data_IF_060624180260
#
_entry.id   IF_060624180260
#
_cell.length_a   1.000
_cell.length_b   1.000
_cell.length_c   1.000
_cell.angle_alpha   90.00
_cell.angle_beta   90.00
_cell.angle_gamma   90.00
#
_symmetry.space_group_name_H-M   'P 1'
#
loop_
_entity.id
_entity.type
_entity.pdbx_description
1 polymer ?
#
# COMPACT_ATOMS: atom_id res chain seq x y z
N UNK A 1 11.39 31.63 -7.07
CA UNK A 1 12.34 30.21 -6.23
C UNK A 1 11.11 30.07 -4.87
N UNK A 2 11.37 28.73 -4.40
CA UNK A 2 10.69 28.46 -3.99
C UNK A 2 11.29 28.20 -2.59
N UNK A 3 10.80 27.89 -1.31
CA UNK A 3 11.78 27.36 -0.18
C UNK A 3 10.81 26.21 0.49
N UNK A 4 11.32 25.18 0.86
CA UNK A 4 11.06 23.58 0.45
C UNK A 4 9.64 23.36 1.80
N UNK A 5 8.46 24.68 2.21
CA UNK A 5 7.27 24.62 2.48
C UNK A 5 6.33 25.25 1.52
N UNK A 6 7.06 25.59 -0.13
CA UNK A 6 6.29 25.92 -0.67
C UNK A 6 5.98 27.47 -0.94
N UNK A 7 6.66 28.28 -0.30
CA UNK A 7 6.43 29.22 -0.09
C UNK A 7 7.20 30.15 -1.52
N UNK A 8 6.65 30.93 -2.12
CA UNK A 8 7.47 32.22 -3.30
C UNK A 8 8.29 32.90 -2.09
N UNK A 9 9.65 32.88 -2.29
CA UNK A 9 10.68 33.46 -1.50
C UNK A 9 11.38 34.59 -2.33
N UNK A 10 11.99 34.15 -3.93
CA UNK A 10 12.43 34.79 -4.32
C UNK A 10 11.81 35.02 -5.70
N UNK A 11 11.63 36.40 -6.62
CA UNK A 11 11.77 36.68 -8.35
C UNK A 11 12.28 37.27 -7.96
N UNK A 12 13.28 37.00 -9.23
CA UNK A 12 13.90 37.38 -10.22
C UNK A 12 13.94 38.57 -10.90
N UNK A 13 14.18 39.88 -10.40
CA UNK A 13 13.92 41.65 -10.85
C UNK A 13 12.80 42.13 -10.19
N UNK A 14 12.33 41.58 -8.90
CA UNK A 14 10.71 42.11 -8.13
C UNK A 14 11.14 43.53 -8.10
N UNK A 15 12.50 44.03 -7.80
CA UNK A 15 12.41 45.53 -7.66
C UNK A 15 12.53 46.32 -9.03
N UNK A 16 12.77 45.69 -9.74
CA UNK A 16 12.81 46.68 -10.99
C UNK A 16 11.39 46.47 -11.61
N UNK A 17 10.90 45.30 -11.66
CA UNK A 17 9.49 45.21 -12.69
C UNK A 17 8.56 44.99 -11.81
N UNK A 18 8.22 44.41 -10.46
CA UNK A 18 7.28 44.68 -9.81
C UNK A 18 6.83 45.08 -8.62
N UNK A 19 7.88 46.36 -8.44
CA UNK A 19 7.49 47.29 -7.25
C UNK A 19 7.67 48.72 -7.87
N UNK A 20 7.30 49.81 -7.01
CA UNK A 20 7.82 51.25 -7.47
C UNK A 20 8.83 51.38 -6.50
N UNK A 21 8.76 51.42 -5.08
CA UNK A 21 9.76 52.28 -4.04
C UNK A 21 10.07 50.97 -3.04
N UNK A 22 8.98 50.09 -2.92
CA UNK A 22 9.22 48.42 -1.77
C UNK A 22 8.51 47.53 -2.47
N UNK A 23 8.84 46.66 -2.18
CA UNK A 23 8.11 45.25 -1.94
C UNK A 23 6.98 45.21 -1.85
N UNK A 24 5.79 44.92 -2.85
CA UNK A 24 3.92 45.17 -2.30
C UNK A 24 3.76 46.28 -2.70
N UNK A 25 4.25 47.33 -3.12
CA UNK A 25 3.23 48.72 -3.12
C UNK A 25 2.59 49.13 -4.65
N UNK A 26 3.26 47.84 -5.61
CA UNK A 26 2.43 47.90 -7.13
C UNK A 26 1.71 46.84 -6.63
N UNK A 27 0.90 46.36 -5.78
CA UNK A 27 0.00 45.16 -5.25
C UNK A 27 0.59 43.82 -6.22
N UNK A 28 1.54 43.22 -6.23
CA UNK A 28 2.55 41.98 -6.47
C UNK A 28 3.06 42.11 -5.03
N UNK A 29 2.25 40.63 -4.23
CA UNK A 29 2.98 40.20 -2.72
C UNK A 29 3.57 38.29 -3.45
N UNK A 30 4.53 38.48 -2.69
CA UNK A 30 4.77 36.92 -2.84
C UNK A 30 3.98 35.74 -2.38
N UNK A 31 3.19 36.48 -1.03
CA UNK A 31 2.50 35.32 -0.59
C UNK A 31 1.23 35.38 -1.38
N UNK A 32 0.83 35.85 -2.30
CA UNK A 32 -0.48 35.41 -2.79
C UNK A 32 -0.23 34.40 -3.96
N UNK A 33 1.15 34.12 -3.92
CA UNK A 33 1.57 33.38 -5.38
C UNK A 33 2.25 31.87 -5.46
N UNK A 34 2.01 31.52 -3.92
CA UNK A 34 2.16 30.05 -3.58
C UNK A 34 1.91 29.01 -4.41
N UNK A 35 1.98 27.71 -5.05
CA UNK A 35 1.42 26.63 -5.36
C UNK A 35 0.51 26.82 -4.04
N UNK A 36 -0.95 25.87 -4.48
CA UNK A 36 -1.88 25.33 -3.69
C UNK A 36 -1.09 24.32 -2.34
N UNK A 37 -1.76 24.47 -1.49
CA UNK A 37 -1.24 23.53 -0.31
C UNK A 37 -2.14 22.34 -0.31
N UNK A 38 -2.01 21.38 0.48
CA UNK A 38 -2.90 19.91 0.29
C UNK A 38 -3.11 19.80 1.88
N UNK A 39 -4.03 19.60 2.27
CA UNK A 39 -4.16 19.02 3.94
C UNK A 39 -2.86 17.64 3.95
N UNK A 40 -2.27 17.66 4.88
CA UNK A 40 -1.25 16.42 5.21
C UNK A 40 -1.65 15.35 6.60
N UNK A 41 -1.48 14.11 6.38
CA UNK A 41 -2.26 13.20 7.85
C UNK A 41 -1.31 12.16 7.42
N UNK A 42 -0.58 11.99 8.82
CA UNK A 42 0.11 10.45 8.48
C UNK A 42 -0.73 9.13 9.11
N UNK A 43 -1.32 7.89 8.88
CA UNK A 43 -1.32 7.17 9.32
C UNK A 43 -0.41 5.58 9.71
N UNK A 44 0.45 5.73 10.58
CA UNK A 44 1.22 4.49 11.39
C UNK A 44 2.51 4.59 9.89
N UNK A 45 2.63 5.94 9.56
CA UNK A 45 3.90 5.56 8.33
C UNK A 45 3.32 5.82 6.95
N UNK A 46 2.23 5.66 6.79
CA UNK A 46 1.45 6.22 5.64
C UNK A 46 1.58 7.82 5.67
N UNK A 47 2.00 8.78 4.42
CA UNK A 47 1.12 9.91 4.32
C UNK A 47 -0.11 10.11 3.13
N UNK A 48 -0.67 10.57 3.54
CA UNK A 48 -1.72 10.96 2.82
C UNK A 48 -2.29 12.44 2.84
N UNK A 49 -2.66 12.60 1.64
CA UNK A 49 -3.10 14.56 0.89
C UNK A 49 -4.32 14.46 0.81
N UNK A 50 -4.96 15.95 1.25
CA UNK A 50 -6.49 16.13 0.88
C UNK A 50 -6.70 17.46 0.33
N UNK A 51 -6.82 17.82 -0.61
CA UNK A 51 -6.68 19.24 -0.76
C UNK A 51 -7.73 19.73 -0.03
N UNK A 52 -9.14 19.36 -0.01
CA UNK A 52 -10.86 19.96 0.48
C UNK A 52 -10.52 19.96 1.74
N UNK A 53 -10.42 21.24 2.41
CA UNK A 53 -10.25 21.79 3.54
C UNK A 53 -11.70 21.25 4.54
N UNK A 54 -13.16 20.95 4.08
CA UNK A 54 -14.24 20.53 4.59
C UNK A 54 -14.21 19.16 4.81
N UNK A 55 -13.54 18.23 4.00
CA UNK A 55 -13.39 16.96 4.09
C UNK A 55 -13.02 16.10 5.27
N UNK A 56 -13.49 15.05 5.76
CA UNK A 56 -13.20 14.42 7.19
C UNK A 56 -11.55 14.71 7.62
N UNK A 57 -11.56 14.93 8.41
CA UNK A 57 -10.12 14.37 8.95
C UNK A 57 -9.65 12.58 8.51
N UNK A 58 -8.46 12.31 8.84
CA UNK A 58 -8.14 10.85 7.75
C UNK A 58 -8.13 9.69 8.87
N UNK A 59 -8.29 10.11 9.91
CA UNK A 59 -8.97 8.92 11.19
C UNK A 59 -10.63 8.16 11.25
N UNK A 60 -11.42 9.80 10.95
CA UNK A 60 -12.48 9.90 10.43
C UNK A 60 -13.12 8.84 8.89
N UNK A 61 -11.98 9.38 8.23
CA UNK A 61 -12.19 8.49 6.94
C UNK A 61 -12.41 7.15 6.85
N UNK A 62 -11.08 6.79 7.75
CA UNK A 62 -10.65 5.04 7.48
C UNK A 62 -11.31 4.61 8.31
N UNK A 63 -11.88 5.31 9.54
CA UNK A 63 -13.29 4.63 9.86
C UNK A 63 -13.22 3.82 10.38
N UNK A 64 -13.78 2.28 10.77
CA UNK A 64 -13.90 1.25 10.96
C UNK A 64 -12.86 0.15 9.97
N UNK A 65 -12.40 0.69 8.79
CA UNK A 65 -11.18 -0.01 8.23
C UNK A 65 -9.84 -0.29 8.84
N UNK A 66 -9.46 0.54 9.87
CA UNK A 66 -8.54 1.02 10.86
C UNK A 66 -7.90 -0.45 11.14
N UNK A 67 -8.76 -1.01 12.04
CA UNK A 67 -7.67 -2.79 12.30
C UNK A 67 -7.30 -3.51 11.31
N UNK A 68 -8.06 -3.38 10.30
CA UNK A 68 -7.30 -3.47 8.79
C UNK A 68 -6.10 -3.48 7.89
N UNK A 69 -5.91 -2.13 8.12
CA UNK A 69 -4.76 -1.88 7.85
C UNK A 69 -3.47 -2.31 8.91
N UNK A 70 -3.74 -1.90 9.88
CA UNK A 70 -2.96 -2.47 11.04
C UNK A 70 -2.61 -3.43 11.13
N UNK A 71 -3.09 -4.50 9.95
CA UNK A 71 -2.53 -5.75 10.21
C UNK A 71 -0.69 -5.95 9.46
N UNK A 72 -0.78 -5.02 8.58
CA UNK A 72 0.72 -4.67 7.90
C UNK A 72 1.51 -2.97 9.09
N UNK A 73 0.83 -1.95 9.14
CA UNK A 73 1.70 -0.78 9.72
C UNK A 73 1.51 -0.65 10.80
N UNK A 74 1.08 -1.95 11.96
CA UNK A 74 1.33 -1.64 13.73
C UNK A 74 1.49 -3.16 14.11
N UNK A 75 2.33 -4.02 13.40
CA UNK A 75 2.83 -5.03 13.92
C UNK A 75 3.96 -5.15 14.87
N UNK A 76 4.40 -3.56 15.28
CA UNK A 76 5.58 -3.72 16.20
C UNK A 76 5.59 -2.15 16.08
N UNK A 77 5.97 -1.80 17.73
CA UNK A 77 6.25 -0.74 18.04
C UNK A 77 7.18 0.10 17.30
N UNK A 78 8.19 -0.23 16.34
CA UNK A 78 8.69 0.25 15.60
C UNK A 78 8.33 0.77 14.53
N UNK A 79 7.33 0.63 13.99
CA UNK A 79 6.75 0.98 12.91
C UNK A 79 6.93 0.06 11.66
N UNK A 80 6.85 1.01 10.61
CA UNK A 80 7.55 -0.04 9.64
C UNK A 80 8.66 1.16 8.94
N UNK A 81 9.00 0.10 7.46
CA UNK A 81 10.16 1.16 6.15
C UNK A 81 9.98 0.96 5.51
N UNK A 82 10.04 1.67 4.46
CA UNK A 82 10.03 1.34 2.35
C UNK A 82 11.70 0.90 2.32
N UNK A 83 11.28 -0.39 1.46
CA UNK A 83 12.85 -0.68 0.88
C UNK A 83 12.65 0.37 -0.09
N UNK A 84 14.32 0.93 0.04
CA UNK A 84 14.24 2.10 -1.04
C UNK A 84 14.04 1.81 -2.72
N UNK A 85 13.52 2.57 -3.43
CA UNK A 85 12.90 2.38 -4.95
C UNK A 85 11.98 1.88 -4.96
N UNK A 86 11.07 2.96 -5.84
CA UNK A 86 9.46 2.76 -6.00
C UNK A 86 9.86 2.56 -7.37
N UNK A 87 8.98 1.64 -8.13
CA UNK A 87 8.88 0.99 -9.21
C UNK A 87 7.55 1.73 -9.55
N UNK A 88 7.44 2.00 -11.01
CA UNK A 88 6.95 2.84 -11.70
C UNK A 88 6.54 1.87 -12.79
N UNK A 89 4.71 1.87 -13.73
CA UNK A 89 5.08 1.61 -14.72
C UNK A 89 3.41 1.69 -14.88
N UNK A 90 3.37 2.04 -16.71
CA UNK A 90 1.93 2.14 -16.96
C UNK A 90 0.78 1.33 -17.47
N UNK A 91 -0.04 1.32 -16.86
CA UNK A 91 -1.17 -0.43 -17.58
C UNK A 91 -2.07 0.99 -18.67
N UNK A 92 -2.69 0.53 -19.53
CA UNK A 92 -3.87 0.90 -20.15
C UNK A 92 -5.15 0.42 -19.80
N UNK A 93 -5.43 0.37 -18.77
CA UNK A 93 -7.06 0.25 -18.00
C UNK A 93 -7.37 1.57 -17.27
N UNK A 94 -9.05 0.99 -16.92
CA UNK A 94 -9.15 2.07 -15.71
C UNK A 94 -8.84 1.87 -14.12
N UNK A 95 -8.40 2.82 -13.48
CA UNK A 95 -7.85 2.52 -12.17
C UNK A 95 -9.11 1.92 -11.04
N UNK A 96 -10.16 1.84 -11.71
CA UNK A 96 -11.74 1.69 -10.94
C UNK A 96 -11.29 -0.40 -10.73
N UNK A 97 -10.71 -0.59 -11.73
CA UNK A 97 -10.56 -2.18 -12.04
C UNK A 97 -9.33 -2.54 -11.05
N UNK A 98 -8.41 -2.02 -11.25
CA UNK A 98 -6.85 -1.82 -10.16
C UNK A 98 -7.08 -2.19 -8.59
N UNK A 99 -8.08 -0.87 -7.99
CA UNK A 99 -8.73 -0.70 -6.72
C UNK A 99 -9.90 -1.54 -6.48
N UNK A 100 -10.91 -1.59 -7.52
CA UNK A 100 -11.88 -3.15 -7.24
C UNK A 100 -11.60 -4.53 -7.02
N UNK A 101 -10.15 -4.45 -7.69
CA UNK A 101 -9.43 -5.87 -7.49
C UNK A 101 -9.15 -5.69 -6.27
N UNK A 102 -7.92 -4.95 -5.44
CA UNK A 102 -7.37 -5.05 -4.29
C UNK A 102 -8.44 -4.77 -2.93
N UNK A 103 -9.93 -4.21 -3.29
CA UNK A 103 -10.69 -4.14 -2.25
C UNK A 103 -11.41 -5.45 -2.31
N UNK A 104 -11.84 -6.08 -2.91
CA UNK A 104 -12.37 -7.21 -3.33
C UNK A 104 -12.70 -8.72 -3.81
N UNK A 105 -11.54 -9.03 -4.55
CA UNK A 105 -11.51 -9.72 -5.91
C UNK A 105 -10.70 -10.54 -5.22
N UNK A 106 -10.95 -11.52 -3.96
CA UNK A 106 -10.08 -13.09 -3.78
C UNK A 106 -10.57 -13.40 -4.49
N UNK A 107 -10.87 -13.68 -5.57
CA UNK A 107 -12.06 -14.78 -6.65
C UNK A 107 -10.95 -14.93 -7.99
N UNK A 108 -10.83 -14.20 -8.31
CA UNK A 108 -9.54 -13.99 -9.45
C UNK A 108 -8.22 -15.01 -9.22
N UNK A 109 -7.84 -14.79 -7.99
CA UNK A 109 -6.69 -15.26 -7.57
C UNK A 109 -6.98 -16.92 -6.97
N UNK A 110 -8.06 -16.98 -6.52
CA UNK A 110 -8.81 -18.00 -6.11
C UNK A 110 -9.25 -19.40 -7.68
N UNK A 111 -8.90 -18.48 -8.75
CA UNK A 111 -9.68 -19.54 -9.82
C UNK A 111 -8.41 -19.67 -11.20
N UNK A 112 -8.51 -18.62 -11.92
CA UNK A 112 -7.74 -19.21 -12.96
C UNK A 112 -6.35 -18.01 -13.27
N UNK A 113 -6.43 -16.61 -12.97
CA UNK A 113 -5.64 -15.93 -13.11
C UNK A 113 -4.18 -15.77 -12.96
N UNK A 114 -3.90 -16.36 -11.48
CA UNK A 114 -3.06 -17.02 -10.65
C UNK A 114 -2.53 -18.67 -10.97
N UNK A 115 -2.56 -19.19 -11.99
CA UNK A 115 -2.11 -20.29 -11.81
C UNK A 115 -0.79 -20.95 -12.24
N UNK A 116 -0.26 -19.92 -13.35
CA UNK A 116 1.13 -19.59 -13.93
C UNK A 116 2.20 -19.48 -12.30
N UNK A 117 1.34 -18.03 -11.41
CA UNK A 117 2.13 -17.43 -10.66
C UNK A 117 2.65 -18.67 -9.54
N UNK A 118 1.26 -18.99 -9.54
CA UNK A 118 1.88 -20.24 -7.93
C UNK A 118 2.73 -21.18 -8.75
N UNK A 119 2.44 -21.94 -9.80
CA UNK A 119 3.47 -22.89 -10.22
C UNK A 119 4.87 -22.34 -10.20
N UNK A 120 4.97 -21.26 -10.61
CA UNK A 120 5.93 -20.43 -10.70
C UNK A 120 6.98 -20.52 -9.19
N UNK A 121 6.05 -20.47 -7.98
CA UNK A 121 6.76 -20.74 -6.50
C UNK A 121 7.04 -22.10 -5.97
N UNK A 122 6.36 -22.82 -6.65
CA UNK A 122 6.33 -24.51 -6.46
C UNK A 122 7.73 -24.92 -6.46
N UNK A 123 8.26 -25.57 -5.54
CA UNK A 123 9.56 -26.68 -5.84
C UNK A 123 9.14 -27.86 -7.36
N UNK A 124 10.48 -27.58 -8.13
CA UNK A 124 9.84 -28.35 -9.39
C UNK A 124 9.78 -30.19 -9.54
N UNK A 125 9.33 -30.99 -8.09
CA UNK A 125 9.04 -31.94 -8.19
C UNK A 125 7.28 -31.75 -7.76
N UNK A 126 7.20 -30.74 -7.53
CA UNK A 126 5.61 -30.44 -7.13
C UNK A 126 4.89 -29.70 -8.26
N UNK A 127 3.16 -30.06 -8.46
CA UNK A 127 2.50 -29.47 -10.15
C UNK A 127 1.33 -29.12 -9.10
N UNK A 128 0.41 -28.10 -9.74
CA UNK A 128 -0.86 -27.42 -9.13
C UNK A 128 -1.85 -28.25 -8.55
N UNK A 129 -2.06 -29.74 -8.96
CA UNK A 129 -2.41 -30.79 -8.23
C UNK A 129 -2.58 -30.89 -7.28
N UNK A 130 -1.65 -30.56 -6.34
CA UNK A 130 -0.97 -30.85 -5.04
C UNK A 130 -0.66 -29.37 -4.24
N UNK A 131 -1.34 -28.64 -4.68
CA UNK A 131 -1.70 -27.30 -4.04
C UNK A 131 -3.21 -27.08 -3.74
N UNK A 132 -3.62 -27.52 -3.17
CA UNK A 132 -5.81 -27.21 -3.42
C UNK A 132 -5.71 -25.72 -2.71
N UNK A 133 -6.82 -25.26 -3.52
CA UNK A 133 -6.94 -23.73 -3.48
C UNK A 133 -7.56 -23.44 -2.12
N UNK A 134 -7.24 -22.51 -0.96
CA UNK A 134 -8.21 -22.38 0.19
C UNK A 134 -9.43 -22.08 -0.41
N UNK A 135 -10.37 -22.43 0.48
CA UNK A 135 -11.89 -22.06 0.53
C UNK A 135 -12.72 -21.53 1.28
N UNK A 136 -11.74 -21.37 2.71
CA UNK A 136 -12.70 -20.68 3.88
C UNK A 136 -11.85 -19.34 3.57
N UNK A 137 -12.31 -18.23 4.09
CA UNK A 137 -11.92 -17.12 4.23
C UNK A 137 -13.25 -16.05 4.55
N UNK A 138 -12.39 -14.53 4.58
CA UNK A 138 -13.78 -13.95 4.62
C UNK A 138 -13.64 -12.60 4.61
N UNK A 139 -14.41 -11.45 3.56
CA UNK A 139 -14.52 -10.38 3.41
C UNK A 139 -15.10 -9.45 4.11
N UNK A 140 -13.83 -8.06 4.59
CA UNK A 140 -14.66 -6.67 5.08
C UNK A 140 -15.29 -5.70 4.38
N UNK A 141 -16.34 -5.06 4.26
CA UNK A 141 -16.94 -4.00 4.13
C UNK A 141 -16.45 -2.90 4.75
N UNK A 142 -16.65 -1.85 4.60
CA UNK A 142 -15.72 -0.66 5.61
C UNK A 142 -17.28 -0.14 5.41
N UNK A 143 -18.10 0.17 7.02
CA UNK A 143 -19.44 0.92 6.87
C UNK A 143 -19.86 2.36 5.94
N UNK A 144 -18.59 3.10 5.93
CA UNK A 144 -18.41 4.09 4.71
C UNK A 144 -16.83 4.27 4.26
N UNK A 145 -16.98 5.26 3.29
CA UNK A 145 -15.70 5.19 2.51
C UNK A 145 -15.29 4.28 1.49
N UNK A 146 -15.77 3.14 0.77
CA UNK A 146 -15.79 2.45 0.10
C UNK A 146 -14.18 1.45 -0.07
N UNK A 147 -13.89 1.54 1.60
CA UNK A 147 -12.68 0.55 1.64
C UNK A 147 -13.23 -1.01 1.58
N UNK A 148 -12.38 -1.88 1.80
CA UNK A 148 -12.56 -3.41 1.73
C UNK A 148 -11.43 -4.12 1.64
N UNK A 149 -11.37 -5.14 1.77
CA UNK A 149 -10.28 -5.95 2.64
C UNK A 149 -10.72 -7.58 2.51
N UNK A 150 -9.46 -8.64 1.69
CA UNK A 150 -10.33 -10.11 2.19
C UNK A 150 -9.24 -10.87 2.24
N UNK A 151 -9.39 -12.13 2.72
CA UNK A 151 -8.14 -12.37 3.62
C UNK A 151 -8.56 -14.59 3.47
N UNK A 152 -7.91 -15.07 3.21
CA UNK A 152 -8.34 -16.56 3.68
C UNK A 152 -8.37 -17.14 5.32
N UNK A 153 -8.96 -17.76 5.66
CA UNK A 153 -8.79 -18.39 7.16
C UNK A 153 -7.72 -19.86 7.54
N UNK A 154 -6.36 -19.78 7.90
CA UNK A 154 -6.38 -20.89 8.26
C UNK A 154 -4.98 -21.32 7.74
N UNK A 155 -4.78 -20.78 6.57
CA UNK A 155 -3.92 -20.90 5.71
C UNK A 155 -2.66 -20.46 4.94
N UNK A 156 -1.88 -20.65 6.40
CA UNK A 156 -0.38 -20.10 6.20
C UNK A 156 0.64 -20.94 5.00
N UNK A 157 0.28 -21.50 4.90
CA UNK A 157 1.33 -22.21 3.99
C UNK A 157 1.17 -21.12 2.19
N UNK A 158 -0.05 -20.75 2.42
CA UNK A 158 -0.54 -20.06 0.97
C UNK A 158 0.44 -18.39 0.75
N UNK A 159 0.87 -17.88 1.75
CA UNK A 159 1.78 -16.97 2.14
C UNK A 159 3.28 -17.36 1.70
N UNK A 160 3.85 -19.05 1.86
CA UNK A 160 5.24 -19.15 1.85
C UNK A 160 5.31 -19.42 0.01
N UNK A 161 4.50 -19.82 -0.34
CA UNK A 161 4.58 -20.00 -2.03
C UNK A 161 4.89 -18.42 -2.76
N UNK A 162 4.46 -17.35 -2.17
CA UNK A 162 4.65 -15.62 -2.23
C UNK A 162 5.85 -15.42 -1.81
N UNK A 163 6.45 -15.14 -0.69
CA UNK A 163 6.87 -14.51 -0.14
C UNK A 163 8.12 -15.22 0.58
N UNK A 164 8.17 -16.95 0.32
CA UNK A 164 9.18 -17.78 0.59
C UNK A 164 9.04 -18.14 2.08
N UNK A 165 9.77 -19.27 2.65
CA UNK A 165 9.35 -19.93 4.07
C UNK A 165 9.70 -18.70 4.92
N UNK A 166 10.77 -18.26 4.68
CA UNK A 166 11.76 -17.70 5.65
C UNK A 166 10.35 -16.47 6.21
N UNK A 167 10.30 -15.59 5.65
CA UNK A 167 9.45 -14.19 5.44
C UNK A 167 7.75 -14.68 6.13
N UNK A 168 7.43 -15.98 5.58
CA UNK A 168 6.36 -16.89 5.84
C UNK A 168 6.23 -17.22 7.53
N UNK A 169 7.18 -17.65 7.81
CA UNK A 169 7.76 -18.02 9.41
C UNK A 169 7.60 -16.79 10.32
N UNK A 170 8.27 -15.48 9.99
CA UNK A 170 8.30 -13.98 10.17
C UNK A 170 6.82 -13.71 10.30
N UNK A 171 6.39 -14.25 9.83
CA UNK A 171 4.78 -13.51 9.57
C UNK A 171 3.60 -14.39 10.98
N UNK A 172 3.72 -15.37 11.05
CA UNK A 172 2.96 -16.64 11.22
C UNK A 172 3.62 -16.99 12.50
N UNK A 173 5.02 -17.21 12.24
CA UNK A 173 5.41 -18.01 13.65
C UNK A 173 6.48 -17.35 14.67
N UNK A 174 7.02 -17.70 15.48
CA UNK A 174 8.22 -17.10 16.36
C UNK A 174 7.34 -16.11 17.59
N UNK A 175 8.60 -15.30 17.95
CA UNK A 175 7.98 -14.10 18.97
C UNK A 175 7.32 -13.19 18.08
N UNK A 176 7.81 -12.90 16.90
CA UNK A 176 7.21 -11.54 16.09
C UNK A 176 5.84 -11.50 16.16
N UNK A 177 5.46 -12.95 15.86
CA UNK A 177 3.53 -13.32 15.07
C UNK A 177 2.95 -13.04 16.61
N UNK A 178 3.88 -13.79 17.78
CA UNK A 178 2.99 -13.52 19.25
C UNK A 178 3.15 -12.06 19.72
N UNK A 179 3.79 -11.15 19.22
CA UNK A 179 3.75 -9.47 19.86
C UNK A 179 3.08 -8.66 19.02
N UNK A 180 3.37 -9.39 17.39
CA UNK A 180 1.96 -8.34 16.96
C UNK A 180 0.26 -9.08 17.41
N UNK A 181 0.26 -10.34 17.63
CA UNK A 181 -1.07 -11.09 18.06
C UNK A 181 -1.57 -9.67 19.26
N UNK A 182 -0.48 -10.01 20.36
CA UNK A 182 -0.97 -8.87 21.40
C UNK A 182 -1.07 -7.57 21.32
N UNK A 183 -0.53 -7.43 20.38
CA UNK A 183 -0.55 -5.62 20.02
C UNK A 183 -1.70 -5.69 19.14
N UNK A 184 -2.59 -6.54 18.53
CA UNK A 184 -3.13 -6.48 17.99
C UNK A 184 -4.93 -7.24 18.43
N UNK A 185 -4.72 -7.69 19.83
CA UNK A 185 -5.93 -8.56 20.73
C UNK A 185 -7.08 -7.89 20.34
N UNK A 186 -7.27 -6.57 20.71
CA UNK A 186 -7.92 -5.57 21.37
C UNK A 186 -9.10 -5.27 20.03
N UNK A 187 -8.26 -5.24 18.45
CA UNK A 187 -9.60 -4.79 17.45
C UNK A 187 -9.39 -5.57 16.11
N UNK A 188 -8.31 -6.89 16.82
CA UNK A 188 -8.36 -8.01 15.61
C UNK A 188 -7.78 -9.23 16.20
N UNK A 189 -8.33 -9.70 17.09
CA UNK A 189 -8.57 -11.14 17.62
C UNK A 189 -7.80 -12.11 17.13
N UNK A 190 -8.26 -12.43 15.65
CA UNK A 190 -8.47 -13.55 14.62
C UNK A 190 -7.09 -12.83 14.05
N UNK A 191 -6.20 -12.05 13.71
CA UNK A 191 -4.83 -11.45 12.94
C UNK A 191 -3.94 -13.06 12.71
N UNK A 192 -4.21 -13.98 13.89
CA UNK A 192 -3.36 -14.84 13.37
C UNK A 192 -3.45 -16.33 12.42
N UNK A 193 -4.84 -16.00 12.09
CA UNK A 193 -5.75 -16.73 11.16
C UNK A 193 -5.50 -15.96 9.97
N UNK A 194 -5.46 -14.55 9.72
CA UNK A 194 -5.70 -14.25 8.67
C UNK A 194 -4.47 -14.64 7.36
N UNK A 195 -4.92 -14.97 6.45
CA UNK A 195 -3.50 -15.61 5.29
C UNK A 195 -3.82 -14.66 3.88
N UNK A 196 -3.42 -14.50 3.42
CA UNK A 196 -3.21 -13.81 1.83
C UNK A 196 -4.21 -12.86 2.02
N UNK A 197 -3.78 -11.55 2.99
CA UNK A 197 -4.85 -10.87 2.60
C UNK A 197 -4.74 -9.84 1.47
N UNK A 198 -5.79 -9.10 1.05
CA UNK A 198 -6.39 -7.88 -0.14
C UNK A 198 -6.18 -6.63 0.71
N UNK A 199 -6.14 -5.70 0.15
CA UNK A 199 -6.71 -3.83 1.01
C UNK A 199 -6.66 -2.81 -0.20
N UNK A 200 -7.73 -2.29 -0.25
CA UNK A 200 -7.98 -0.81 -0.69
C UNK A 200 -8.38 -0.02 0.06
N UNK A 201 -7.37 0.74 0.39
CA UNK A 201 -7.99 2.18 0.97
C UNK A 201 -8.57 2.97 0.00
N UNK A 202 -9.58 3.57 -0.21
CA UNK A 202 -10.40 4.14 -1.57
C UNK A 202 -9.67 5.13 -1.59
N UNK A 203 -9.83 5.95 -2.37
CA UNK A 203 -9.91 5.62 -4.05
C UNK A 203 -8.88 4.46 -4.59
N UNK A 204 -7.64 5.08 -4.08
CA UNK A 204 -6.61 4.29 -5.00
C UNK A 204 -5.33 4.03 -3.93
N UNK A 205 -5.16 3.67 -2.41
CA UNK A 205 -4.16 2.86 -2.10
C UNK A 205 -4.70 1.59 -2.11
N UNK A 206 -3.86 0.47 -2.34
CA UNK A 206 -3.59 -0.98 -2.09
C UNK A 206 -2.39 -1.64 -1.69
N UNK A 207 -3.02 -2.34 -0.73
CA UNK A 207 -1.59 -3.27 -0.19
C UNK A 207 -2.45 -4.43 0.23
N UNK A 208 -1.12 -5.30 -0.38
CA UNK A 208 -1.01 -7.15 0.46
C UNK A 208 -0.85 -7.16 1.82
N UNK A 209 -1.10 -7.26 3.17
CA UNK A 209 -0.44 -7.52 4.18
C UNK A 209 -0.01 -9.09 4.17
N UNK A 210 1.14 -9.41 4.41
CA UNK A 210 1.60 -10.65 4.41
C UNK A 210 3.16 -10.07 3.33
N UNK A 211 2.11 -10.15 2.25
CA UNK A 211 3.56 -9.83 1.12
C UNK A 211 4.09 -8.55 1.02
N UNK A 212 3.54 -7.36 1.44
CA UNK A 212 3.78 -6.32 2.15
C UNK A 212 4.45 -5.21 0.23
N UNK A 213 3.62 -5.47 -0.47
CA UNK A 213 3.48 -4.71 -1.56
C UNK A 213 2.35 -3.69 -1.16
N UNK A 214 2.91 -2.38 -1.43
CA UNK A 214 1.88 -1.46 -1.45
C UNK A 214 1.93 -0.43 -2.67
N UNK A 215 0.61 0.38 -3.23
CA UNK A 215 1.06 0.89 -4.49
C UNK A 215 -0.44 2.00 -4.38
N UNK A 216 -0.07 3.06 -5.33
CA UNK A 216 -1.07 3.81 -5.57
C UNK A 216 -1.35 3.88 -7.06
N UNK A 217 -2.30 3.59 -7.45
CA UNK A 217 -3.10 3.80 -8.85
C UNK A 217 -2.94 5.12 -9.48
N UNK A 218 -2.07 5.85 -10.15
CA UNK A 218 -2.79 7.38 -10.71
C UNK A 218 -3.15 7.31 -11.68
N UNK A 219 -4.65 7.80 -11.79
CA UNK A 219 -5.16 8.15 -12.85
C UNK A 219 -4.36 8.74 -14.25
N UNK A 220 -4.48 8.00 -15.18
CA UNK A 220 -4.28 8.92 -16.91
C UNK A 220 -5.49 9.34 -18.07
N UNK A 221 -6.17 9.80 -17.49
CA UNK A 221 -7.70 10.07 -17.67
C UNK A 221 -8.51 8.58 -17.88
N UNK A 222 -9.19 7.91 -18.38
CA UNK A 222 -10.08 7.01 -18.14
C UNK A 222 -9.92 5.74 -18.78
N UNK A 223 -8.51 5.43 -19.65
CA UNK A 223 -8.47 4.04 -20.08
C UNK A 223 -6.93 4.00 -20.15
N UNK A 224 -6.09 4.87 -19.00
CA UNK A 224 -5.01 4.51 -18.47
C UNK A 224 -4.69 4.68 -16.82
N UNK A 225 -3.53 4.22 -16.61
CA UNK A 225 -3.05 4.23 -15.02
C UNK A 225 -1.41 4.11 -14.99
N UNK A 226 -0.83 4.91 -14.60
CA UNK A 226 0.68 4.89 -13.78
C UNK A 226 0.29 4.16 -12.23
N UNK A 227 1.14 2.76 -12.16
CA UNK A 227 1.26 1.78 -10.72
C UNK A 227 2.20 2.73 -10.15
N UNK A 228 2.45 2.92 -9.16
CA UNK A 228 3.76 3.54 -7.98
C UNK A 228 3.84 2.63 -6.94
N UNK A 229 4.72 1.63 -6.83
CA UNK A 229 4.44 0.45 -6.30
C UNK A 229 6.20 0.48 -5.36
N UNK A 230 5.79 0.16 -3.97
CA UNK A 230 6.63 0.00 -3.53
C UNK A 230 6.71 -0.92 -1.93
N UNK A 231 7.89 -1.94 -1.60
CA UNK A 231 7.84 -2.89 -0.31
C UNK A 231 7.76 -2.02 1.14
N UNK A 232 7.20 -2.60 2.07
CA UNK A 232 7.55 -1.78 3.34
C UNK A 232 7.52 -3.25 4.31
N UNK A 233 8.32 -3.26 5.13
CA UNK A 233 8.76 -4.12 6.37
C UNK A 233 8.60 -3.62 7.39
N UNK A 234 8.70 -4.71 8.89
CA UNK A 234 8.83 -3.51 10.02
C UNK A 234 10.18 -3.68 10.15
N UNK A 235 10.19 -2.01 11.11
CA UNK A 235 11.29 -1.28 10.52
C UNK A 235 12.37 -2.15 11.74
N UNK A 236 12.14 -3.56 12.60
CA UNK A 236 12.83 -4.12 13.69
C UNK A 236 12.93 -5.60 13.04
N UNK A 237 12.54 -5.68 12.27
CA UNK A 237 13.13 -7.15 10.96
C UNK A 237 14.19 -7.63 11.01
N UNK A 238 14.51 -8.59 11.49
CA UNK A 238 15.65 -8.61 10.99
C UNK A 238 16.49 -8.34 9.24
N UNK A 239 17.69 -7.83 9.02
CA UNK A 239 18.01 -7.98 7.72
C UNK A 239 17.88 -8.87 6.74
N UNK A 240 18.20 -9.73 7.14
CA UNK A 240 17.94 -11.28 6.11
C UNK A 240 16.67 -11.58 5.91
N UNK A 241 15.37 -11.54 6.47
CA UNK A 241 14.35 -11.45 6.17
C UNK A 241 13.72 -10.17 5.38
N UNK A 242 14.15 -8.95 5.77
CA UNK A 242 14.34 -7.71 5.04
C UNK A 242 14.30 -7.83 3.33
N UNK A 243 15.65 -8.72 3.45
CA UNK A 243 16.04 -9.32 1.83
C UNK A 243 15.08 -10.35 1.55
N UNK A 244 14.95 -11.23 1.72
CA UNK A 244 13.80 -12.43 1.80
C UNK A 244 12.21 -10.90 0.98
N UNK A 245 11.60 -10.53 1.82
CA UNK A 245 10.85 -9.56 1.71
C UNK A 245 10.99 -9.11 -0.15
N UNK A 246 12.10 -8.06 0.32
CA UNK A 246 12.60 -7.45 -1.48
C UNK A 246 12.68 -8.50 -2.62
N UNK A 247 13.12 -9.79 -2.25
CA UNK A 247 13.42 -10.71 -3.46
C UNK A 247 12.12 -10.94 -4.09
N UNK A 248 11.13 -11.23 -3.23
CA UNK A 248 10.27 -11.95 -3.12
C UNK A 248 9.05 -11.15 -3.89
N UNK A 249 8.87 -9.98 -3.68
CA UNK A 249 8.01 -8.34 -4.00
C UNK A 249 8.42 -8.47 -5.61
N UNK A 250 9.61 -8.58 -5.62
CA UNK A 250 10.37 -8.14 -7.04
C UNK A 250 9.75 -9.34 -8.12
N UNK A 251 9.81 -10.48 -7.31
CA UNK A 251 9.59 -11.64 -8.24
C UNK A 251 7.96 -12.07 -8.56
N UNK A 252 7.30 -11.50 -7.66
CA UNK A 252 5.74 -11.61 -7.21
C UNK A 252 5.05 -10.35 -7.93
N UNK A 253 4.51 -9.29 -7.01
CA UNK A 253 4.38 -8.16 -7.32
C UNK A 253 5.10 -7.02 -7.91
N UNK A 254 5.07 -7.28 -8.80
CA UNK A 254 6.44 -5.78 -9.61
C UNK A 254 6.20 -6.16 -11.29
N UNK A 255 6.34 -5.05 -11.97
CA UNK A 255 6.07 -4.65 -13.04
C UNK A 255 6.37 -6.07 -14.21
N UNK A 256 7.20 -7.23 -13.62
CA UNK A 256 7.46 -8.17 -14.83
C UNK A 256 7.67 -9.27 -13.49
N UNK A 257 6.77 -9.32 -12.33
CA UNK A 257 6.59 -10.12 -11.50
C UNK A 257 5.74 -11.16 -11.64
N UNK A 258 5.73 -12.61 -11.20
CA UNK A 258 4.90 -13.40 -11.93
C UNK A 258 3.36 -13.60 -11.82
N UNK A 259 3.39 -12.54 -10.55
CA UNK A 259 1.66 -12.37 -10.33
C UNK A 259 1.22 -11.29 -11.00
N UNK A 260 1.75 -10.23 -10.90
CA UNK A 260 1.30 -8.42 -11.47
C UNK A 260 0.69 -8.44 -12.82
N UNK A 261 1.63 -9.58 -13.55
CA UNK A 261 2.10 -9.55 -15.03
C UNK A 261 0.56 -10.04 -15.92
N UNK A 262 0.02 -10.92 -14.86
CA UNK A 262 -1.74 -11.64 -15.43
C UNK A 262 -2.40 -10.71 -14.77
N UNK A 263 -2.00 -10.02 -14.04
CA UNK A 263 -3.17 -9.12 -13.62
C UNK A 263 -3.85 -8.22 -14.46
#
# INVERSE_FOLDING_TARGET
AYDTAGNLVNVPYEKEAFCSKKDGDCGFDKADWGPLQARVETYKGLVFANWDAEAPDLETYLGDARPYIDTMFDRTAAGTEAIGGMQKWVIPCNWKFAAEQFCSDMYHAGTMSHLSGILAGMPPEMDLSQAPMPTTGFQFRAAWGGHGTGWFEDEAGFLATVVGPKAAAYWYGGESSKRTAERLADRLPRFLRMSGQHMSVFPTCSFLPGINTIRTWHPRGPSEIEVWAFTVVDADMPDEIKEEYRRHNIRTFSAGGVFDQDD
#
